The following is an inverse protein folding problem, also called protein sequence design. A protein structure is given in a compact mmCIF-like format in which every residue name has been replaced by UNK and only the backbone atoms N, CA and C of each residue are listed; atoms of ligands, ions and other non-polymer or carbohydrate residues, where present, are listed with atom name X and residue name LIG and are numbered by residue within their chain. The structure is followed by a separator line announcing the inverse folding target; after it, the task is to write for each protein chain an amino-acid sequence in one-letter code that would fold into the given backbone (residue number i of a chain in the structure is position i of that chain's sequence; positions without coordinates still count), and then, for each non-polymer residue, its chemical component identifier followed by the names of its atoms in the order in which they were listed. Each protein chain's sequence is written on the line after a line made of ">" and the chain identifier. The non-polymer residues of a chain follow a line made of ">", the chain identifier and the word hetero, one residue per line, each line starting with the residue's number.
data_IF_257408447675
#
_entry.id   IF_257408447675
#
_cell.length_a   1.000
_cell.length_b   1.000
_cell.length_c   1.000
_cell.angle_alpha   90.00
_cell.angle_beta   90.00
_cell.angle_gamma   90.00
#
_symmetry.space_group_name_H-M   'P 1'
#
loop_
_entity.id
_entity.type
_entity.pdbx_description
1 polymer ?
#
# COMPACT_ATOMS: atom_id res chain seq x y z
N UNK A 1 28.62 22.44 -9.63
CA UNK A 1 28.58 21.61 -8.24
C UNK A 1 30.13 21.17 -7.85
N UNK A 2 30.49 20.36 -9.16
CA UNK A 2 31.86 19.41 -8.67
C UNK A 2 33.11 20.92 -8.20
N UNK A 3 33.12 22.11 -8.84
CA UNK A 3 34.06 22.93 -8.68
C UNK A 3 34.05 23.48 -7.07
N UNK A 4 32.97 23.62 -6.96
CA UNK A 4 32.37 24.19 -5.53
C UNK A 4 32.80 22.86 -4.44
N UNK A 5 32.33 21.99 -4.48
CA UNK A 5 33.20 21.00 -3.99
C UNK A 5 34.57 20.68 -3.64
N UNK A 6 35.24 20.66 -4.88
CA UNK A 6 36.56 20.79 -4.75
C UNK A 6 37.44 22.08 -4.31
N UNK A 7 36.41 23.56 -3.62
CA UNK A 7 36.77 24.44 -3.05
C UNK A 7 36.04 24.46 -1.83
N UNK A 8 36.15 23.34 -1.07
CA UNK A 8 35.41 23.57 0.18
C UNK A 8 34.21 23.31 0.99
N UNK A 9 33.48 23.35 -0.24
CA UNK A 9 31.46 23.41 -0.18
C UNK A 9 31.09 22.08 0.21
N UNK A 10 31.95 20.98 0.94
CA UNK A 10 31.10 20.40 1.61
C UNK A 10 30.76 20.03 2.72
N UNK A 11 31.09 20.81 3.61
CA UNK A 11 30.36 21.34 4.66
C UNK A 11 28.75 21.88 5.01
N UNK A 12 28.68 22.49 3.65
CA UNK A 12 26.99 23.19 3.07
C UNK A 12 26.26 21.83 2.64
N UNK A 13 26.60 20.57 2.78
CA UNK A 13 26.22 19.57 2.00
C UNK A 13 24.90 19.11 3.04
N UNK A 14 25.06 19.28 3.95
CA UNK A 14 24.37 18.52 5.40
C UNK A 14 23.81 19.63 6.29
N UNK A 15 23.32 20.93 5.66
CA UNK A 15 22.69 21.79 6.27
C UNK A 15 21.41 21.37 6.73
N UNK A 16 21.37 21.22 7.93
CA UNK A 16 19.95 20.87 8.56
C UNK A 16 18.61 22.43 8.16
N UNK A 17 17.69 21.56 7.29
CA UNK A 17 17.09 22.60 7.08
C UNK A 17 17.38 22.49 5.84
N UNK A 18 18.77 23.03 4.65
CA UNK A 18 18.47 22.73 3.06
C UNK A 18 19.82 21.54 3.19
N UNK A 19 18.99 20.44 3.09
CA UNK A 19 19.69 19.60 2.76
C UNK A 19 19.91 19.31 0.98
N UNK A 20 21.25 19.46 0.81
CA UNK A 20 21.35 18.92 -0.95
C UNK A 20 20.71 18.24 -1.40
N UNK A 21 20.82 17.16 -0.84
CA UNK A 21 20.29 16.28 -1.63
C UNK A 21 18.79 16.20 -1.62
N UNK A 22 18.20 16.75 -0.95
CA UNK A 22 16.72 16.88 -0.86
C UNK A 22 16.42 17.86 -2.12
N UNK A 23 17.34 18.91 -1.94
CA UNK A 23 17.30 19.82 -3.14
C UNK A 23 17.56 19.41 -4.63
N UNK A 24 18.12 18.77 -4.60
CA UNK A 24 18.19 17.90 -6.10
C UNK A 24 17.02 17.27 -6.58
N UNK A 25 15.93 16.49 -5.95
CA UNK A 25 15.27 16.14 -5.81
C UNK A 25 14.08 17.22 -6.82
N UNK A 26 14.23 18.23 -5.72
CA UNK A 26 13.17 19.31 -6.00
C UNK A 26 13.57 20.34 -7.35
N UNK A 27 14.69 20.34 -7.08
CA UNK A 27 14.81 21.51 -8.65
C UNK A 27 15.36 20.82 -9.97
N UNK A 28 15.94 19.52 -9.57
CA UNK A 28 16.54 19.11 -11.00
C UNK A 28 15.51 17.77 -11.74
N UNK A 29 14.85 17.96 -13.21
CA UNK A 29 13.88 17.53 -13.65
C UNK A 29 14.25 16.56 -14.43
N UNK A 30 15.45 16.16 -14.65
CA UNK A 30 16.32 15.57 -15.46
C UNK A 30 16.88 14.33 -14.29
N UNK A 31 16.65 13.02 -14.67
CA UNK A 31 16.36 12.09 -13.90
C UNK A 31 18.15 11.54 -13.85
N UNK A 32 18.76 11.46 -15.13
CA UNK A 32 20.08 11.45 -15.34
C UNK A 32 21.18 12.06 -14.51
N UNK A 33 20.88 13.92 -14.78
CA UNK A 33 21.65 14.91 -14.21
C UNK A 33 21.03 14.59 -12.55
N UNK A 34 20.54 14.79 -12.07
CA UNK A 34 19.62 13.74 -10.44
C UNK A 34 20.59 12.96 -10.01
N UNK A 35 20.78 11.71 -10.93
CA UNK A 35 21.58 10.62 -10.41
C UNK A 35 22.84 11.68 -9.75
N UNK A 36 23.23 11.50 -11.05
CA UNK A 36 24.94 12.32 -11.01
C UNK A 36 25.61 13.48 -10.08
N UNK A 37 24.09 14.22 -9.92
CA UNK A 37 24.97 15.02 -8.65
C UNK A 37 24.41 14.28 -7.18
N UNK A 38 23.29 13.35 -7.12
CA UNK A 38 23.20 12.67 -5.92
C UNK A 38 24.60 11.54 -5.46
N UNK A 39 24.90 11.35 -6.60
CA UNK A 39 25.66 10.09 -6.65
C UNK A 39 27.26 11.02 -6.20
N UNK A 40 27.62 12.29 -7.02
CA UNK A 40 28.23 13.29 -6.34
C UNK A 40 28.15 13.39 -4.90
N UNK A 41 27.39 13.82 -4.58
CA UNK A 41 26.94 14.41 -3.02
C UNK A 41 26.81 13.60 -2.02
N UNK A 42 26.62 12.49 -2.58
CA UNK A 42 27.08 11.35 -1.45
C UNK A 42 28.21 10.34 -1.51
N UNK A 43 29.03 10.59 -2.55
CA UNK A 43 30.71 10.25 -2.40
C UNK A 43 31.28 11.29 -1.59
N UNK A 44 30.73 12.62 -1.01
CA UNK A 44 31.65 13.87 -0.51
C UNK A 44 30.87 13.95 1.10
N UNK A 45 30.61 12.54 1.53
CA UNK A 45 29.55 12.56 3.47
C UNK A 45 28.59 13.67 3.15
N UNK A 46 27.33 13.29 2.45
CA UNK A 46 26.58 13.30 2.16
C UNK A 46 24.93 13.00 2.84
N UNK A 47 24.56 12.98 3.79
CA UNK A 47 23.91 12.22 4.52
C UNK A 47 22.36 12.42 4.21
N UNK A 48 21.67 10.73 3.98
CA UNK A 48 20.94 10.66 3.09
C UNK A 48 19.18 10.98 4.17
N UNK A 49 19.60 11.06 5.49
CA UNK A 49 18.61 11.42 6.46
C UNK A 49 18.17 13.00 7.07
N UNK A 50 19.27 13.85 6.22
CA UNK A 50 19.20 15.44 6.65
C UNK A 50 17.66 15.91 6.07
N UNK A 51 17.15 16.87 6.69
CA UNK A 51 15.30 17.16 5.92
C UNK A 51 16.07 18.76 5.41
N UNK A 52 15.18 18.91 4.71
CA UNK A 52 14.72 19.88 3.64
C UNK A 52 14.31 21.07 4.67
N UNK A 53 14.20 22.14 4.26
CA UNK A 53 13.76 23.43 4.63
C UNK A 53 11.81 23.00 5.40
N UNK A 54 11.13 22.13 4.63
CA UNK A 54 10.12 21.81 4.92
C UNK A 54 9.82 20.47 5.56
N UNK A 55 10.91 20.07 5.94
CA UNK A 55 10.81 18.96 6.82
C UNK A 55 11.13 17.48 6.33
N UNK A 56 11.01 17.79 4.42
CA UNK A 56 11.03 16.55 3.96
C UNK A 56 12.54 16.11 4.12
N UNK A 57 12.52 14.46 3.96
CA UNK A 57 13.27 13.83 4.27
C UNK A 57 13.87 13.46 2.11
N UNK A 58 14.76 13.10 2.01
CA UNK A 58 15.43 13.07 0.96
C UNK A 58 14.71 12.01 -0.21
N UNK A 59 14.82 10.73 0.57
CA UNK A 59 14.10 9.59 -0.11
C UNK A 59 12.08 9.83 -0.25
N UNK A 60 11.57 10.86 0.90
CA UNK A 60 10.35 11.15 0.33
C UNK A 60 10.05 12.23 -0.33
N UNK A 61 11.03 12.80 -0.52
CA UNK A 61 11.16 14.33 -1.87
C UNK A 61 11.24 13.60 -3.34
N UNK A 62 11.84 12.23 -3.37
CA UNK A 62 12.46 11.51 -4.46
C UNK A 62 10.91 11.09 -4.73
N UNK A 63 10.15 10.26 -3.88
CA UNK A 63 8.83 9.79 -3.74
C UNK A 63 7.96 10.55 -4.44
N UNK A 64 7.89 12.02 -4.50
CA UNK A 64 6.50 12.41 -4.88
C UNK A 64 6.29 12.80 -6.12
N UNK A 65 7.34 12.98 -7.11
CA UNK A 65 6.80 12.63 -8.43
C UNK A 65 5.71 11.66 -8.93
N UNK A 66 5.75 10.23 -7.97
CA UNK A 66 5.28 9.23 -8.31
C UNK A 66 3.47 9.72 -7.77
N UNK A 67 3.40 10.69 -7.01
CA UNK A 67 2.01 11.29 -7.11
C UNK A 67 1.16 11.40 -7.80
N UNK A 68 2.14 12.23 -8.45
CA UNK A 68 1.41 12.49 -10.40
C UNK A 68 1.05 11.52 -11.11
N UNK A 69 -0.40 11.13 -11.25
CA UNK A 69 -0.39 10.35 -12.66
C UNK A 69 0.26 11.05 -13.89
N UNK A 70 0.78 11.92 -14.09
CA UNK A 70 0.64 12.63 -16.03
C UNK A 70 2.34 12.36 -15.43
N UNK A 71 3.15 12.66 -14.44
CA UNK A 71 4.41 12.24 -14.90
C UNK A 71 5.00 10.71 -14.97
N UNK A 72 4.22 10.09 -14.46
CA UNK A 72 4.68 8.62 -14.38
C UNK A 72 4.77 7.94 -16.25
N UNK A 73 3.96 8.67 -16.86
CA UNK A 73 3.38 8.29 -17.85
C UNK A 73 4.84 8.65 -19.19
N UNK A 74 4.95 9.75 -18.93
CA UNK A 74 6.35 10.55 -19.24
C UNK A 74 7.79 9.97 -19.04
N UNK A 75 8.10 9.29 -18.32
CA UNK A 75 8.99 8.52 -17.54
C UNK A 75 9.65 7.46 -18.90
N UNK A 76 10.42 7.83 -19.54
CA UNK A 76 11.02 6.95 -20.77
C UNK A 76 11.71 5.58 -19.25
N UNK A 77 12.61 4.15 -20.23
CA UNK A 77 12.55 3.66 -19.70
C UNK A 77 14.20 3.73 -19.04
N UNK A 78 14.83 4.91 -19.50
CA UNK A 78 15.92 5.56 -19.27
C UNK A 78 15.74 6.18 -17.98
N UNK A 79 14.58 6.95 -17.74
CA UNK A 79 14.31 7.59 -16.69
C UNK A 79 14.00 6.76 -15.21
N UNK A 80 13.10 5.73 -15.89
CA UNK A 80 13.16 4.58 -14.73
C UNK A 80 14.02 4.34 -13.73
N UNK A 81 14.98 3.82 -15.09
CA UNK A 81 16.61 3.60 -14.56
C UNK A 81 17.04 4.22 -13.64
N UNK A 82 17.21 5.44 -14.03
CA UNK A 82 18.43 6.40 -13.07
C UNK A 82 17.54 6.66 -11.70
N UNK A 83 15.89 6.64 -11.83
CA UNK A 83 14.83 6.70 -10.79
C UNK A 83 15.23 5.73 -9.86
N UNK A 84 15.14 4.94 -9.97
CA UNK A 84 15.62 3.70 -9.04
C UNK A 84 16.75 3.64 -8.87
N UNK A 85 17.63 4.37 -9.59
CA UNK A 85 19.56 4.23 -8.94
C UNK A 85 19.49 5.44 -8.18
N UNK A 86 18.69 5.88 -8.01
CA UNK A 86 18.96 6.85 -6.84
C UNK A 86 18.19 6.66 -5.85
N UNK A 87 16.95 6.24 -5.65
CA UNK A 87 16.72 5.32 -4.50
C UNK A 87 17.38 4.49 -3.87
N UNK A 88 18.51 3.68 -4.47
CA UNK A 88 18.99 2.43 -4.44
C UNK A 88 20.35 3.14 -3.78
N UNK A 89 20.84 4.45 -4.12
CA UNK A 89 22.08 4.90 -3.82
C UNK A 89 21.73 5.31 -2.28
N UNK A 90 20.41 6.37 -2.32
CA UNK A 90 19.89 6.82 -1.47
C UNK A 90 19.99 5.48 0.11
N UNK A 91 19.01 4.19 -0.07
CA UNK A 91 19.21 3.04 0.96
C UNK A 91 20.60 2.48 1.15
N UNK A 92 21.47 2.18 -0.09
CA UNK A 92 22.88 2.21 -0.01
C UNK A 92 23.59 2.66 0.94
N UNK A 93 23.85 4.31 1.69
CA UNK A 93 23.93 4.82 2.45
C UNK A 93 23.11 5.24 3.07
N UNK A 94 22.24 4.20 3.90
CA UNK A 94 21.35 4.12 5.17
C UNK A 94 20.59 5.47 4.91
N UNK A 95 20.00 5.70 4.00
CA UNK A 95 18.79 6.08 4.05
C UNK A 95 17.43 5.71 4.56
N UNK A 96 17.04 6.17 5.86
CA UNK A 96 15.60 5.39 6.12
C UNK A 96 14.41 4.96 5.70
N UNK A 97 13.76 3.48 4.99
CA UNK A 97 12.98 3.63 4.67
C UNK A 97 11.82 3.64 4.98
N UNK A 98 11.56 4.07 6.73
CA UNK A 98 10.65 3.91 7.79
C UNK A 98 10.60 5.93 8.43
N UNK A 99 11.07 6.30 7.47
CA UNK A 99 10.85 7.84 7.35
C UNK A 99 9.80 8.49 7.33
N UNK A 100 9.38 9.43 8.08
CA UNK A 100 7.87 9.87 8.18
C UNK A 100 7.90 11.46 7.96
N UNK A 101 7.25 11.77 6.69
CA UNK A 101 7.08 13.29 6.91
C UNK A 101 5.43 13.32 7.62
N UNK A 102 5.10 15.24 7.34
CA UNK A 102 4.18 15.67 8.21
C UNK A 102 3.04 14.34 8.16
N UNK A 103 2.09 14.84 9.36
CA UNK A 103 0.94 13.71 9.74
C UNK A 103 1.45 12.12 9.39
N UNK A 104 2.63 11.62 9.66
CA UNK A 104 3.04 10.73 9.65
C UNK A 104 3.19 9.85 7.89
N UNK A 105 2.90 11.11 7.22
CA UNK A 105 3.17 10.11 5.67
C UNK A 105 4.68 9.31 5.63
N UNK A 106 4.54 8.24 5.05
CA UNK A 106 5.58 7.41 5.25
C UNK A 106 5.86 7.06 3.25
N UNK A 107 6.58 6.44 3.46
CA UNK A 107 6.97 6.35 2.06
C UNK A 107 6.23 4.83 0.82
N UNK A 108 5.93 4.52 2.50
CA UNK A 108 4.69 2.73 1.65
C UNK A 108 3.06 3.45 1.72
N UNK A 109 3.00 4.60 2.19
CA UNK A 109 1.83 5.75 1.75
C UNK A 109 1.61 6.09 0.41
N UNK A 110 3.02 6.58 -0.17
CA UNK A 110 2.55 7.29 -1.00
C UNK A 110 3.27 5.88 -2.04
N UNK A 111 3.56 5.11 -2.12
CA UNK A 111 3.41 3.79 -3.39
C UNK A 111 2.23 3.21 -2.97
N UNK A 112 1.40 2.96 -1.72
CA UNK A 112 -0.03 2.32 -1.99
C UNK A 112 -1.17 3.32 -2.56
N UNK A 113 -1.09 4.49 -2.63
CA UNK A 113 -1.54 5.69 -3.21
C UNK A 113 -1.43 5.71 -4.63
N UNK A 114 -0.08 5.80 -4.90
CA UNK A 114 0.43 5.66 -6.54
C UNK A 114 -0.59 4.61 -7.62
N UNK A 115 -0.52 3.17 -6.43
CA UNK A 115 -1.15 1.73 -6.98
C UNK A 115 -2.22 2.30 -7.21
N UNK A 116 -2.97 2.67 -6.10
CA UNK A 116 -4.40 3.11 -6.26
C UNK A 116 -5.02 4.02 -7.19
N UNK A 117 -4.60 5.16 -7.28
CA UNK A 117 -4.78 5.97 -8.59
C UNK A 117 -4.00 5.72 -10.07
N UNK A 118 -3.15 4.60 -10.19
CA UNK A 118 -2.49 3.73 -11.18
C UNK A 118 -4.14 3.05 -11.67
N UNK A 119 -4.83 2.47 -11.09
CA UNK A 119 -6.33 1.59 -11.58
C UNK A 119 -6.82 2.32 -11.79
N UNK A 120 -6.89 3.79 -12.03
CA UNK A 120 -7.87 4.76 -12.61
C UNK A 120 -7.48 5.21 -14.03
N UNK A 121 -6.46 4.69 -14.67
CA UNK A 121 -5.98 5.17 -15.78
C UNK A 121 -7.06 3.63 -16.86
N UNK A 122 -6.91 4.13 -18.10
CA UNK A 122 -7.35 3.61 -18.99
C UNK A 122 -6.62 2.51 -19.80
N UNK A 123 -5.62 2.78 -19.92
CA UNK A 123 -4.63 2.01 -20.68
C UNK A 123 -3.99 0.37 -19.85
N UNK A 124 -4.38 -0.46 -20.31
CA UNK A 124 -3.73 -1.55 -19.42
C UNK A 124 -2.63 -2.30 -18.90
N UNK A 125 -1.79 -1.64 -20.68
CA UNK A 125 -0.32 -1.76 -20.96
C UNK A 125 0.38 -1.01 -20.03
N UNK A 126 0.01 0.15 -19.93
CA UNK A 126 0.28 1.15 -18.84
C UNK A 126 0.74 0.66 -17.74
N UNK A 127 -0.92 0.30 -17.44
CA UNK A 127 -0.78 0.42 -15.77
C UNK A 127 0.16 -0.62 -15.49
N UNK A 128 0.22 -2.16 -16.27
CA UNK A 128 1.01 -2.83 -15.80
C UNK A 128 2.56 -2.72 -15.63
N UNK A 129 2.91 -2.19 -16.60
CA UNK A 129 4.66 -1.38 -16.74
C UNK A 129 4.46 -0.38 -15.59
N UNK A 130 3.92 0.88 -15.35
CA UNK A 130 3.77 1.68 -14.06
C UNK A 130 3.90 0.44 -12.38
N UNK A 131 2.67 -0.40 -12.78
CA UNK A 131 2.90 -1.00 -11.40
C UNK A 131 4.09 -1.88 -10.85
N UNK A 132 4.61 -2.83 -12.29
CA UNK A 132 6.07 -3.26 -12.06
C UNK A 132 7.14 -2.37 -11.50
N UNK A 133 7.05 -0.93 -12.17
CA UNK A 133 7.82 -0.09 -11.91
C UNK A 133 7.83 0.26 -10.42
N UNK A 134 6.83 0.48 -9.89
CA UNK A 134 6.07 0.80 -8.35
C UNK A 134 6.80 -0.43 -7.12
N UNK A 135 6.45 -1.38 -7.52
CA UNK A 135 6.47 -2.75 -7.12
C UNK A 135 8.45 -3.21 -6.82
N UNK A 136 8.88 -2.55 -7.66
CA UNK A 136 10.61 -2.74 -7.60
C UNK A 136 10.56 -1.46 -6.52
N UNK A 137 10.45 -0.44 -6.67
CA UNK A 137 10.48 0.49 -5.57
C UNK A 137 10.03 -0.07 -4.12
N UNK A 138 8.80 -1.00 -4.38
CA UNK A 138 8.79 -1.08 -2.96
C UNK A 138 9.64 -2.39 -2.39
N UNK A 139 9.82 -3.10 -3.28
CA UNK A 139 10.69 -4.21 -2.86
C UNK A 139 11.93 -4.01 -2.72
N UNK A 140 12.68 -3.01 -2.94
CA UNK A 140 14.12 -1.98 -2.53
C UNK A 140 13.61 -1.65 -1.52
N UNK A 141 12.98 -1.01 -1.19
CA UNK A 141 12.18 -0.31 0.01
C UNK A 141 12.36 -1.37 1.42
N UNK A 142 11.58 -2.52 1.15
CA UNK A 142 11.31 -3.64 1.76
C UNK A 142 12.45 -4.40 2.29
N UNK A 143 13.36 -4.80 0.82
CA UNK A 143 15.12 -5.22 1.08
C UNK A 143 15.42 -4.35 1.93
N UNK A 144 15.32 -2.68 2.23
CA UNK A 144 16.51 -2.19 2.97
C UNK A 144 15.60 -1.97 4.69
N UNK A 145 14.81 -2.71 4.60
CA UNK A 145 14.30 -2.92 6.34
C UNK A 145 12.62 -1.56 6.73
N UNK A 146 12.29 -1.45 5.37
CA UNK A 146 10.80 -0.73 5.65
C UNK A 146 10.09 -1.74 6.39
N UNK A 147 9.31 -1.82 7.14
CA UNK A 147 8.42 -1.97 8.26
C UNK A 147 7.13 -1.93 7.81
N UNK A 148 6.50 -2.35 7.18
CA UNK A 148 4.65 -2.18 7.38
C UNK A 148 4.37 -2.31 8.47
N UNK A 149 4.10 -2.33 9.65
CA UNK A 149 3.98 -2.71 10.94
C UNK A 149 3.88 -1.22 11.85
N UNK A 150 5.29 -0.67 11.28
CA UNK A 150 5.75 0.57 12.01
C UNK A 150 4.86 1.56 11.07
N UNK A 151 5.23 1.21 9.71
CA UNK A 151 4.79 2.72 8.84
C UNK A 151 3.30 2.97 8.51
N UNK A 152 2.81 1.95 8.45
CA UNK A 152 1.28 2.07 7.83
C UNK A 152 0.58 0.67 8.53
N UNK A 153 0.06 0.73 10.20
CA UNK A 153 -0.58 0.34 10.96
C UNK A 153 -1.78 -0.66 10.13
N UNK A 154 -2.30 0.34 9.50
CA UNK A 154 -3.55 -0.63 8.59
C UNK A 154 -3.65 -0.27 6.99
N UNK A 155 -2.33 -1.05 6.73
CA UNK A 155 -1.98 -1.42 4.93
C UNK A 155 -2.99 -1.86 4.59
N UNK A 156 -3.40 -3.11 5.02
CA UNK A 156 -4.17 -4.21 4.51
C UNK A 156 -6.06 -3.63 4.14
N UNK A 157 -6.03 -3.07 5.08
CA UNK A 157 -7.51 -1.98 5.06
C UNK A 157 -7.33 -1.32 3.92
N UNK A 158 -6.54 -0.39 3.40
CA UNK A 158 -6.23 0.60 2.65
C UNK A 158 -6.04 -0.18 1.10
N UNK A 159 -5.54 -1.11 1.31
CA UNK A 159 -4.98 -2.28 -0.06
C UNK A 159 -6.53 -2.41 -0.35
N UNK A 160 -7.16 -3.43 0.50
CA UNK A 160 -8.56 -3.78 0.26
C UNK A 160 -9.33 -2.54 0.06
N UNK A 161 -9.52 -1.32 0.49
CA UNK A 161 -10.08 -0.65 -0.16
C UNK A 161 -9.65 0.53 -1.39
N UNK A 162 -8.39 0.01 -2.10
CA UNK A 162 -8.27 0.19 -3.58
C UNK A 162 -9.54 -0.82 -4.15
N UNK A 163 -9.75 -1.93 -4.27
CA UNK A 163 -10.53 -2.65 -4.85
C UNK A 163 -11.86 -1.53 -5.39
N UNK A 164 -12.26 -0.48 -4.75
CA UNK A 164 -13.32 0.67 -4.97
C UNK A 164 -12.83 1.27 -6.86
N UNK A 165 -11.54 1.34 -6.84
CA UNK A 165 -10.58 1.64 -7.93
C UNK A 165 -10.32 1.10 -9.15
N UNK A 166 -10.61 -0.05 -8.38
CA UNK A 166 -10.67 -2.10 -10.00
C UNK A 166 -11.60 -1.52 -10.45
N UNK A 167 -11.25 -1.07 -11.89
CA UNK A 167 -12.07 -1.52 -13.55
C UNK A 167 -11.97 -2.40 -14.23
N UNK A 168 -11.18 -3.37 -14.18
CA UNK A 168 -10.80 -4.30 -14.92
C UNK A 168 -10.63 -5.67 -14.29
N UNK A 169 -10.41 -6.78 -14.38
CA UNK A 169 -10.27 -8.24 -14.04
C UNK A 169 -8.57 -8.10 -14.09
N UNK A 170 -7.93 -7.56 -14.97
CA UNK A 170 -6.34 -7.49 -15.06
C UNK A 170 -6.03 -6.42 -14.09
N UNK A 171 -6.40 -5.51 -13.07
CA UNK A 171 -6.41 -4.66 -11.97
C UNK A 171 -5.92 -5.84 -10.82
N UNK A 172 -6.98 -6.59 -10.86
CA UNK A 172 -6.77 -7.83 -9.92
C UNK A 172 -6.10 -8.52 -9.65
N UNK A 173 -4.88 -8.50 -10.52
CA UNK A 173 -3.91 -9.33 -10.68
C UNK A 173 -3.02 -8.25 -9.58
N UNK A 174 -2.22 -7.46 -10.01
CA UNK A 174 -1.88 -6.37 -9.16
C UNK A 174 -1.94 -6.29 -8.51
N UNK A 175 -3.39 -6.15 -8.09
CA UNK A 175 -3.76 -6.04 -6.36
C UNK A 175 -3.44 -7.66 -5.47
N UNK A 176 -3.39 -8.68 -6.20
CA UNK A 176 -2.77 -9.42 -5.51
C UNK A 176 -1.32 -9.85 -5.75
N UNK A 177 -0.43 -9.07 -6.46
CA UNK A 177 0.93 -9.13 -6.24
C UNK A 177 1.26 -8.01 -5.17
N UNK A 178 0.66 -6.98 -5.03
CA UNK A 178 0.55 -5.77 -3.63
C UNK A 178 0.86 -6.62 -2.87
N UNK A 179 -0.79 -7.01 -2.55
CA UNK A 179 -1.19 -7.61 -1.19
C UNK A 179 -0.26 -9.20 -0.51
N UNK A 180 0.06 -9.89 -1.87
CA UNK A 180 1.29 -11.04 -1.39
C UNK A 180 2.23 -10.39 -0.89
N UNK A 181 3.13 -9.38 -1.49
CA UNK A 181 4.29 -8.68 -1.50
C UNK A 181 4.34 -7.82 0.09
N UNK A 182 3.20 -7.22 0.35
CA UNK A 182 2.64 -7.16 1.72
C UNK A 182 3.09 -7.78 2.77
N UNK A 183 2.00 -9.03 2.39
CA UNK A 183 1.82 -9.83 3.47
C UNK A 183 3.21 -10.67 3.51
N UNK A 184 3.89 -10.69 2.87
CA UNK A 184 4.81 -11.39 3.04
C UNK A 184 6.67 -11.27 3.19
N UNK A 185 6.17 -9.39 3.68
CA UNK A 185 6.93 -8.93 4.46
C UNK A 185 6.38 -8.72 5.89
N UNK A 186 5.75 -8.77 6.16
CA UNK A 186 4.87 -8.82 7.54
C UNK A 186 3.79 -8.10 8.14
N UNK A 187 3.05 -7.82 6.49
CA UNK A 187 1.67 -7.19 6.88
C UNK A 187 0.47 -8.11 7.99
N UNK A 188 -0.45 -7.72 8.75
CA UNK A 188 -0.66 -8.03 9.26
C UNK A 188 -2.55 -8.68 8.83
N UNK A 189 -2.76 -9.99 8.52
CA UNK A 189 -3.85 -10.35 7.44
C UNK A 189 -5.17 -10.19 9.06
N UNK A 190 -4.42 -10.42 10.15
CA UNK A 190 -5.56 -10.68 10.99
C UNK A 190 -6.06 -8.80 11.79
N UNK A 191 -5.92 -8.06 11.19
CA UNK A 191 -6.28 -6.87 11.36
C UNK A 191 -7.39 -6.84 11.28
N UNK A 192 -8.00 -6.54 12.60
CA UNK A 192 -9.65 -6.06 13.59
C UNK A 192 -9.99 -4.47 12.73
N UNK A 193 -10.97 -4.43 12.16
CA UNK A 193 -11.42 -3.24 11.57
C UNK A 193 -12.40 -2.63 12.65
N UNK A 194 -12.06 -1.01 13.32
CA UNK A 194 -12.89 -0.62 13.70
C UNK A 194 -14.37 0.10 13.16
N UNK A 195 -15.65 0.15 13.78
CA UNK A 195 -16.48 0.48 12.91
C UNK A 195 -16.52 1.76 12.65
N UNK A 196 -15.60 3.12 13.19
CA UNK A 196 -15.32 4.27 12.57
C UNK A 196 -15.35 4.21 11.19
N UNK A 197 -15.74 5.01 10.28
CA UNK A 197 -15.18 5.21 9.02
C UNK A 197 -14.01 5.83 9.00
N UNK A 198 -13.06 5.15 8.88
CA UNK A 198 -11.77 5.71 9.33
C UNK A 198 -11.61 7.01 8.19
N UNK A 199 -12.54 8.66 8.68
CA UNK A 199 -11.59 9.51 7.98
C UNK A 199 -10.11 9.79 8.02
N UNK A 200 -9.13 8.66 8.36
CA UNK A 200 -7.96 8.75 8.11
C UNK A 200 -7.60 7.98 6.75
N UNK A 201 -8.50 7.34 6.01
CA UNK A 201 -7.80 7.01 4.89
C UNK A 201 -8.33 7.97 3.80
N UNK A 202 -9.01 8.55 3.82
CA UNK A 202 -9.58 10.22 3.17
C UNK A 202 -8.75 11.21 3.40
N UNK A 203 -8.45 11.48 4.70
CA UNK A 203 -7.52 12.44 5.39
C UNK A 203 -6.06 12.26 5.01
N UNK A 204 -5.53 11.04 4.57
CA UNK A 204 -4.04 10.47 4.08
C UNK A 204 -4.64 10.74 2.39
N UNK A 205 -5.64 10.39 1.84
CA UNK A 205 -5.65 11.02 0.27
C UNK A 205 -5.37 12.07 0.20
N UNK A 206 -5.97 13.01 0.87
CA UNK A 206 -6.26 14.72 0.90
C UNK A 206 -4.86 15.12 0.82
N UNK A 207 -3.97 14.55 1.57
CA UNK A 207 -2.87 15.08 2.42
C UNK A 207 -1.47 14.54 1.59
N UNK A 208 -1.86 13.41 1.08
CA UNK A 208 -0.74 13.13 0.11
C UNK A 208 -1.02 13.75 -1.30
N UNK A 209 -2.44 14.32 -1.81
CA UNK A 209 -2.31 15.31 -2.72
C UNK A 209 -2.28 16.02 -2.17
N UNK A 210 -2.36 17.25 -0.67
CA UNK A 210 -1.92 18.36 -0.61
C UNK A 210 0.11 18.36 -0.84
N UNK A 211 0.79 17.19 0.27
CA UNK A 211 1.69 17.01 -0.16
C UNK A 211 2.52 17.50 -1.85
N UNK A 212 1.69 16.67 -2.61
CA UNK A 212 2.41 16.78 -3.91
C UNK A 212 1.99 18.29 -4.38
N UNK A 213 1.24 19.04 -4.32
CA UNK A 213 0.98 20.44 -4.49
C UNK A 213 1.90 21.63 -4.26
N UNK A 214 1.85 20.90 -2.63
CA UNK A 214 3.02 21.89 -1.54
C UNK A 214 4.36 22.04 -2.23
N UNK A 215 4.72 20.56 -2.82
CA UNK A 215 5.90 20.63 -3.31
C UNK A 215 6.23 21.29 -4.84
N UNK A 216 4.74 21.77 -5.47
CA UNK A 216 5.07 22.36 -6.81
C UNK A 216 5.19 23.65 -6.52
N UNK A 217 5.42 24.43 -6.10
CA UNK A 217 4.83 26.06 -6.06
C UNK A 217 5.93 27.04 -5.75
N UNK A 218 6.89 27.76 -5.98
CA UNK A 218 6.85 29.06 -5.92
C UNK A 218 6.90 30.02 -7.20
N UNK A 219 5.90 30.23 -7.62
CA UNK A 219 5.03 31.44 -8.17
C UNK A 219 3.92 32.24 -7.03
N UNK A 220 3.87 33.31 -7.17
CA UNK A 220 2.84 33.86 -6.49
C UNK A 220 1.55 34.33 -7.20
N UNK A 221 0.42 33.97 -6.34
CA UNK A 221 -0.11 34.89 -6.25
C UNK A 221 -1.33 34.72 -5.34
N UNK A 222 -1.51 36.09 -4.20
CA UNK A 222 -2.51 35.85 -3.38
C UNK A 222 -3.86 36.08 -3.34
N UNK A 223 -5.05 35.41 -3.01
CA UNK A 223 -6.09 36.17 -2.63
C UNK A 223 -6.46 35.46 -1.47
N UNK A 224 -6.68 36.10 -0.31
CA UNK A 224 -7.91 35.50 0.85
C UNK A 224 -8.95 35.98 0.89
N UNK A 225 -10.09 35.22 1.42
CA UNK A 225 -11.21 35.73 2.30
C UNK A 225 -12.19 34.17 2.30
N UNK A 226 -13.25 34.21 2.81
CA UNK A 226 -13.45 34.70 4.35
C UNK A 226 -14.34 33.51 4.83
N UNK A 227 -14.69 33.72 6.34
CA UNK A 227 -15.50 33.27 7.35
C UNK A 227 -17.07 32.66 6.48
N UNK A 228 -17.19 31.78 7.65
CA UNK A 228 -19.02 31.50 7.26
C UNK A 228 -19.64 30.13 8.00
N UNK A 229 -19.79 30.12 9.33
CA UNK A 229 -20.42 29.80 10.56
C UNK A 229 -21.35 28.57 9.96
N UNK A 230 -21.96 27.19 11.25
CA UNK A 230 -22.53 26.36 11.30
C UNK A 230 -23.93 26.95 11.40
N UNK A 231 -24.96 25.39 11.25
CA UNK A 231 -25.62 25.43 12.10
C UNK A 231 -26.42 24.12 12.01
N UNK A 232 -27.05 23.32 12.78
CA UNK A 232 -27.38 22.27 12.91
C UNK A 232 -29.19 22.34 13.08
N UNK A 233 -29.61 21.19 11.93
CA UNK A 233 -30.74 20.58 12.59
C UNK A 233 -30.77 18.84 12.44
N UNK A 234 -31.80 18.81 13.94
CA UNK A 234 -32.06 17.42 14.28
C UNK A 234 -33.39 17.51 13.59
N UNK A 235 -33.78 16.23 13.30
CA UNK A 235 -35.33 15.69 12.87
C UNK A 235 -35.89 14.13 13.49
N UNK A 236 -36.36 13.72 13.94
CA UNK A 236 -36.28 12.46 14.48
C UNK A 236 -36.92 10.93 13.87
N UNK A 237 -36.04 9.87 13.81
CA UNK A 237 -36.87 8.81 14.04
C UNK A 237 -37.85 8.29 13.26
N UNK A 238 -38.39 7.13 12.37
CA UNK A 238 -39.26 6.54 12.14
C UNK A 238 -38.40 5.24 12.12
N UNK A 239 -38.60 3.92 12.57
CA UNK A 239 -38.58 2.62 11.20
C UNK A 239 -37.45 1.42 12.29
N UNK A 240 -38.48 1.05 13.53
CA UNK A 240 -38.18 -0.18 14.43
C UNK A 240 -38.43 -1.43 13.74
N UNK A 241 -37.73 -2.21 12.71
CA UNK A 241 -37.78 -3.58 12.24
C UNK A 241 -36.34 -3.96 11.67
N UNK A 242 -35.41 -3.47 11.80
CA UNK A 242 -33.93 -3.79 11.40
C UNK A 242 -32.67 -3.55 12.13
N UNK A 243 -33.04 -3.39 13.74
CA UNK A 243 -32.03 -3.37 14.06
C UNK A 243 -30.75 -4.44 15.08
N UNK A 244 -31.74 -6.14 14.67
CA UNK A 244 -30.90 -7.23 14.88
C UNK A 244 -29.83 -7.46 13.64
N UNK A 245 -30.21 -7.38 12.33
CA UNK A 245 -29.37 -7.54 11.04
C UNK A 245 -28.18 -6.26 10.98
N UNK A 246 -28.81 -5.05 11.80
CA UNK A 246 -27.21 -3.99 11.32
C UNK A 246 -26.67 -3.99 12.65
N UNK A 247 -26.77 -4.60 14.06
CA UNK A 247 -25.87 -5.37 14.68
C UNK A 247 -25.54 -6.38 14.65
N UNK A 248 -25.59 -7.30 13.60
CA UNK A 248 -24.73 -8.46 13.36
C UNK A 248 -23.99 -7.83 12.05
N UNK A 249 -24.41 -7.16 11.31
CA UNK A 249 -23.57 -6.94 10.36
C UNK A 249 -22.55 -6.05 10.88
N UNK A 250 -22.43 -4.99 12.17
CA UNK A 250 -21.57 -4.29 12.98
C UNK A 250 -21.04 -4.84 13.51
N UNK A 251 -20.93 -6.03 13.72
CA UNK A 251 -20.11 -6.75 14.73
C UNK A 251 -19.56 -8.10 13.96
N UNK A 252 -20.01 -8.67 12.38
CA UNK A 252 -19.41 -9.15 12.30
C UNK A 252 -18.28 -8.75 10.80
N UNK A 253 -18.61 -7.49 10.70
CA UNK A 253 -17.56 -6.53 9.45
C UNK A 253 -16.16 -6.28 10.29
N UNK A 254 -15.64 -7.13 11.38
CA UNK A 254 -14.59 -6.72 11.67
C UNK A 254 -13.55 -7.69 11.17
N UNK A 255 -13.36 -8.22 10.09
CA UNK A 255 -12.76 -9.02 9.63
C UNK A 255 -12.02 -8.49 8.42
N UNK A 256 -10.89 -8.05 7.94
CA UNK A 256 -10.38 -7.69 6.58
C UNK A 256 -10.93 -8.57 5.22
N UNK A 257 -10.99 -9.81 5.18
CA UNK A 257 -11.64 -10.64 4.42
C UNK A 257 -13.16 -10.64 4.25
N UNK A 258 -13.71 -10.39 5.70
CA UNK A 258 -15.39 -9.67 5.26
C UNK A 258 -15.40 -8.96 4.74
N UNK A 259 -14.68 -7.60 4.73
CA UNK A 259 -14.38 -6.25 4.09
C UNK A 259 -14.70 -6.43 3.14
N UNK A 260 -13.45 -7.38 2.32
CA UNK A 260 -12.97 -7.49 1.12
C UNK A 260 -14.38 -8.20 0.32
N UNK A 261 -14.86 -9.47 0.77
CA UNK A 261 -15.92 -9.75 0.45
C UNK A 261 -16.99 -9.03 -0.07
N UNK A 262 -17.45 -7.98 1.01
CA UNK A 262 -18.56 -7.15 0.71
C UNK A 262 -18.25 -6.12 0.33
N UNK A 263 -16.68 -5.86 -0.44
CA UNK A 263 -16.49 -4.75 -1.54
C UNK A 263 -16.61 -5.58 -2.70
N UNK A 264 -16.20 -6.60 -2.86
CA UNK A 264 -16.62 -7.56 -4.46
C UNK A 264 -18.06 -7.16 -4.94
N UNK A 265 -18.38 -7.63 -3.88
CA UNK A 265 -20.30 -7.85 -3.85
C UNK A 265 -21.21 -6.80 -4.68
N UNK A 266 -20.09 -5.41 -4.81
CA UNK A 266 -20.18 -4.25 -5.27
C UNK A 266 -20.18 -4.01 -6.68
N UNK A 267 -19.56 -5.02 -6.93
CA UNK A 267 -18.52 -4.57 -8.34
C UNK A 267 -19.32 -5.93 -9.37
N UNK A 268 -20.15 -5.80 -10.04
CA UNK A 268 -20.90 -7.07 -10.80
C UNK A 268 -19.92 -7.46 -11.70
N UNK A 269 -19.00 -7.25 -12.47
CA UNK A 269 -18.44 -7.21 -13.57
C UNK A 269 -17.01 -8.46 -12.87
N UNK A 270 -16.70 -8.37 -11.49
CA UNK A 270 -15.56 -8.84 -10.96
C UNK A 270 -16.04 -10.69 -10.47
N UNK A 271 -17.89 -10.55 -10.10
CA UNK A 271 -18.39 -11.52 -9.79
C UNK A 271 -18.80 -12.40 -11.24
N UNK A 272 -18.42 -11.93 -12.12
CA UNK A 272 -19.18 -12.16 -13.48
C UNK A 272 -17.47 -12.77 -14.63
N UNK A 273 -16.37 -12.61 -13.45
CA UNK A 273 -15.54 -12.66 -14.34
C UNK A 273 -15.16 -14.87 -14.36
N UNK A 274 -14.83 -14.50 -15.84
CA UNK A 274 -14.98 -16.43 -15.99
C UNK A 274 -13.41 -17.03 -15.24
N UNK A 275 -12.51 -16.47 -15.01
CA UNK A 275 -11.23 -16.42 -14.57
C UNK A 275 -11.44 -16.88 -12.73
N UNK A 276 -11.94 -15.88 -12.37
CA UNK A 276 -12.55 -15.65 -11.15
C UNK A 276 -11.39 -15.48 -9.96
N UNK A 277 -10.81 -13.99 -10.97
CA UNK A 277 -9.52 -13.67 -10.49
C UNK A 277 -9.73 -13.36 -9.17
N UNK A 278 -10.53 -12.71 -8.09
CA UNK A 278 -11.20 -12.39 -7.43
C UNK A 278 -10.96 -13.41 -5.61
N UNK A 279 -10.85 -14.54 -6.33
CA UNK A 279 -10.87 -16.01 -5.74
C UNK A 279 -9.21 -15.79 -5.14
N UNK A 280 -8.34 -15.26 -5.72
CA UNK A 280 -6.75 -15.72 -5.36
C UNK A 280 -6.84 -14.74 -4.19
N UNK A 281 -7.43 -13.57 -4.25
CA UNK A 281 -7.06 -12.76 -2.70
C UNK A 281 -7.79 -13.50 -1.46
N UNK A 282 -9.13 -14.18 -1.52
CA UNK A 282 -9.97 -15.13 -0.47
C UNK A 282 -8.76 -16.12 0.14
N UNK A 283 -8.26 -16.64 -1.17
CA UNK A 283 -7.37 -17.95 -0.38
C UNK A 283 -6.21 -17.57 -0.09
N UNK A 284 -5.52 -16.36 -0.40
CA UNK A 284 -4.40 -15.36 0.06
C UNK A 284 -4.23 -15.00 1.76
N UNK A 285 -5.74 -14.54 2.26
CA UNK A 285 -6.31 -14.53 3.40
C UNK A 285 -6.53 -15.79 3.87
N UNK A 286 -7.15 -16.78 3.73
CA UNK A 286 -7.76 -17.66 3.83
C UNK A 286 -6.32 -19.07 4.43
N UNK A 287 -5.09 -18.57 3.22
CA UNK A 287 -3.62 -19.51 3.90
C UNK A 287 -2.92 -18.05 4.87
N UNK A 288 -3.28 -17.44 4.66
CA UNK A 288 -2.29 -16.30 5.87
C UNK A 288 -3.25 -16.07 7.30
N UNK A 289 -4.58 -16.06 7.23
CA UNK A 289 -5.23 -15.34 8.51
C UNK A 289 -4.81 -16.99 9.59
N UNK A 290 -4.43 -16.61 11.00
CA UNK A 290 -4.48 -17.42 12.15
C UNK A 290 -5.90 -17.92 12.20
N UNK A 291 -6.42 -19.18 13.14
CA UNK A 291 -7.33 -20.23 12.58
C UNK A 291 -8.41 -19.55 13.23
N UNK A 292 -8.45 -19.12 14.46
CA UNK A 292 -9.94 -18.87 15.39
C UNK A 292 -10.29 -17.48 14.35
N UNK A 293 -9.66 -16.34 14.24
CA UNK A 293 -10.02 -15.14 13.50
C UNK A 293 -10.48 -15.57 12.06
N UNK A 294 -10.20 -16.40 11.69
CA UNK A 294 -10.25 -16.85 10.04
C UNK A 294 -11.70 -17.97 9.84
N UNK A 295 -11.83 -18.62 10.98
CA UNK A 295 -13.27 -19.49 11.42
C UNK A 295 -14.03 -18.93 11.81
N UNK A 296 -14.20 -18.06 12.42
CA UNK A 296 -15.16 -16.74 12.69
C UNK A 296 -15.44 -16.19 11.56
N UNK A 297 -14.17 -15.60 11.19
CA UNK A 297 -14.72 -14.74 9.68
C UNK A 297 -15.69 -15.29 8.63
N UNK A 298 -15.19 -16.71 8.41
CA UNK A 298 -15.88 -17.52 7.53
C UNK A 298 -17.59 -18.06 8.24
N UNK A 299 -17.52 -18.60 9.52
CA UNK A 299 -18.97 -18.72 10.38
C UNK A 299 -19.91 -17.12 9.99
N UNK A 300 -19.34 -16.29 10.16
CA UNK A 300 -20.46 -14.97 9.89
C UNK A 300 -20.45 -14.73 8.82
N UNK A 301 -19.42 -14.99 7.35
CA UNK A 301 -20.16 -15.08 6.13
C UNK A 301 -20.99 -15.59 5.54
N UNK A 302 -20.66 -17.06 6.00
CA UNK A 302 -21.65 -18.46 5.71
C UNK A 302 -23.12 -18.46 6.32
N UNK A 303 -23.39 -17.77 7.69
CA UNK A 303 -24.75 -17.56 8.17
C UNK A 303 -24.77 -16.06 7.47
N UNK A 304 -24.24 -15.09 7.01
CA UNK A 304 -25.03 -14.22 6.29
C UNK A 304 -25.41 -14.42 4.62
N UNK A 305 -24.89 -15.13 3.73
CA UNK A 305 -25.17 -15.38 2.89
C UNK A 305 -26.15 -16.53 2.96
N UNK A 306 -26.43 -17.54 4.07
CA UNK A 306 -27.75 -18.22 3.82
C UNK A 306 -28.83 -17.57 4.53
N UNK A 307 -28.31 -16.50 5.57
CA UNK A 307 -30.21 -15.55 5.62
C UNK A 307 -30.00 -14.85 4.44
N UNK A 308 -29.64 -14.60 3.34
CA UNK A 308 -29.73 -13.53 1.77
C UNK A 308 -30.38 -14.89 0.65
N UNK A 309 -31.73 -14.23 0.58
CA UNK A 309 -32.33 -15.00 -0.86
C UNK A 309 -31.20 -15.04 -1.86
N UNK A 310 -30.75 -16.51 -2.61
CA UNK A 310 -30.09 -16.83 -3.55
C UNK A 310 -29.66 -16.01 -4.57
N UNK A 311 -29.15 -15.05 -4.94
CA UNK A 311 -28.31 -14.03 -6.40
C UNK A 311 -27.74 -14.87 -6.99
N UNK A 312 -27.88 -15.46 -8.20
CA UNK A 312 -26.95 -16.26 -9.73
C UNK A 312 -25.96 -15.49 -9.38
N UNK A 313 -25.77 -14.45 -9.32
CA UNK A 313 -24.52 -13.37 -9.32
C UNK A 313 -23.09 -14.21 -8.41
N UNK A 314 -23.95 -14.16 -7.07
CA UNK A 314 -23.16 -14.37 -6.25
C UNK A 314 -23.00 -16.38 -5.54
N UNK A 315 -23.39 -16.92 -6.34
CA UNK A 315 -23.74 -18.44 -6.29
C UNK A 315 -22.15 -19.32 -6.07
N UNK A 316 -21.48 -18.46 -7.02
CA UNK A 316 -20.00 -19.20 -7.07
C UNK A 316 -19.42 -18.68 -6.04
N UNK A 317 -19.58 -17.32 -5.31
CA UNK A 317 -18.83 -16.51 -4.39
C UNK A 317 -19.38 -17.66 -2.66
N UNK A 318 -20.67 -17.78 -2.97
CA UNK A 318 -21.33 -18.31 -1.62
C UNK A 318 -20.42 -20.05 -1.96
N UNK A 319 -20.53 -20.26 -3.05
CA UNK A 319 -20.12 -21.95 -3.50
C UNK A 319 -19.04 -22.18 -2.37
N UNK A 320 -17.82 -21.25 -2.98
CA UNK A 320 -16.66 -20.93 -2.43
C UNK A 320 -16.73 -20.88 -0.73
N UNK A 321 -17.18 -19.94 -0.52
CA UNK A 321 -17.18 -19.58 1.38
C UNK A 321 -17.79 -20.55 1.99
N UNK A 322 -18.63 -21.75 1.46
CA UNK A 322 -19.19 -22.33 2.46
C UNK A 322 -18.12 -24.10 1.93
N UNK A 323 -17.30 -24.13 0.66
CA UNK A 323 -16.49 -24.98 0.90
C UNK A 323 -15.11 -24.84 1.87
N UNK A 324 -14.81 -23.32 1.92
CA UNK A 324 -13.64 -22.78 3.05
C UNK A 324 -14.12 -22.98 4.37
N UNK A 325 -15.28 -23.22 4.78
CA UNK A 325 -15.98 -22.77 5.83
C UNK A 325 -16.22 -24.57 6.56
N UNK A 326 -16.61 -25.33 5.80
CA UNK A 326 -17.00 -26.96 5.63
C UNK A 326 -15.91 -27.63 5.70
N UNK A 327 -14.61 -27.34 4.58
CA UNK A 327 -13.25 -28.03 4.59
C UNK A 327 -12.44 -27.40 6.03
N UNK A 328 -11.88 -28.18 6.83
CA UNK A 328 -10.95 -27.41 7.80
C UNK A 328 -9.33 -26.66 7.14
N UNK A 329 -8.71 -26.49 7.36
CA UNK A 329 -7.37 -26.37 6.96
C UNK A 329 -6.68 -27.79 6.93
N UNK A 330 -5.92 -28.21 6.26
CA UNK A 330 -4.71 -29.10 6.42
C UNK A 330 -4.25 -29.14 7.17
N UNK A 331 -3.39 -29.97 7.73
CA UNK A 331 -2.42 -29.79 8.85
C UNK A 331 -1.09 -28.81 8.09
N UNK A 332 -1.18 -29.52 6.93
CA UNK A 332 0.55 -28.68 6.38
C UNK A 332 0.18 -27.14 6.59
N UNK A 333 -1.33 -26.85 6.21
CA UNK A 333 -1.88 -25.66 5.98
C UNK A 333 -1.37 -24.71 7.43
N UNK A 334 -2.16 -25.67 8.81
CA UNK A 334 -1.67 -25.10 9.89
C UNK A 334 -0.44 -24.85 10.02
N UNK A 335 0.15 -25.63 10.42
CA UNK A 335 1.74 -25.77 10.17
C UNK A 335 2.39 -24.40 9.30
N UNK A 336 2.37 -24.49 8.22
CA UNK A 336 2.35 -23.02 7.12
C UNK A 336 2.29 -21.80 7.93
N UNK A 337 1.15 -21.81 8.42
CA UNK A 337 0.97 -20.20 9.39
C UNK A 337 1.43 -20.34 10.60
N UNK A 338 1.96 -21.68 11.79
CA UNK A 338 2.52 -21.29 12.33
C UNK A 338 4.34 -21.00 12.10
N UNK A 339 4.74 -21.49 11.18
CA UNK A 339 5.97 -21.09 10.40
C UNK A 339 5.59 -19.67 10.76
N UNK A 340 4.89 -19.22 9.68
CA UNK A 340 4.64 -17.85 9.32
C UNK A 340 4.79 -16.94 10.70
N UNK A 341 4.07 -17.16 11.32
CA UNK A 341 3.79 -16.43 12.17
C UNK A 341 5.02 -16.61 13.56
N UNK A 342 6.15 -17.57 13.58
CA UNK A 342 7.36 -17.87 14.16
C UNK A 342 7.91 -17.01 13.62
N UNK A 343 8.43 -16.52 12.66
CA UNK A 343 9.06 -15.45 11.53
C UNK A 343 8.68 -13.77 11.53
N UNK A 344 7.40 -13.59 13.10
CA UNK A 344 7.01 -12.31 13.02
C UNK A 344 6.15 -11.70 11.88
N UNK A 345 5.64 -12.76 10.68
CA UNK A 345 5.44 -12.38 9.39
C UNK A 345 6.15 -11.41 8.43
N UNK A 346 7.56 -11.89 8.10
CA UNK A 346 8.63 -11.33 7.46
C UNK A 346 9.37 -12.07 6.71
N UNK A 347 8.30 -13.00 6.39
CA UNK A 347 8.95 -14.65 5.64
C UNK A 347 9.64 -13.94 4.48
N UNK A 348 9.53 -13.59 3.81
CA UNK A 348 10.42 -13.26 2.57
C UNK A 348 12.37 -12.42 3.12
N UNK A 349 12.11 -12.19 4.16
CA UNK A 349 13.08 -11.32 4.93
C UNK A 349 13.91 -12.29 5.54
N UNK A 350 13.29 -13.57 6.34
CA UNK A 350 13.86 -14.49 7.43
C UNK A 350 14.16 -15.89 7.12
N UNK A 351 13.08 -15.84 6.04
CA UNK A 351 13.21 -17.91 4.93
C UNK A 351 14.42 -18.43 5.12
N UNK A 352 15.08 -17.22 4.78
CA UNK A 352 17.00 -17.95 4.34
C UNK A 352 17.49 -18.27 5.51
N UNK A 353 17.24 -17.92 6.37
CA UNK A 353 17.52 -18.52 8.07
C UNK A 353 17.16 -19.48 8.47
N UNK A 354 15.76 -19.75 7.87
CA UNK A 354 15.62 -21.41 8.04
C UNK A 354 15.85 -21.96 7.22
N UNK A 355 16.70 -23.52 7.74
CA UNK A 355 17.83 -24.31 7.21
C UNK A 355 16.78 -25.19 6.45
N UNK A 356 15.91 -24.97 5.71
CA UNK A 356 14.65 -25.89 5.29
C UNK A 356 15.34 -26.20 3.74
N UNK A 357 14.65 -27.28 3.14
CA UNK A 357 15.29 -27.45 1.80
C UNK A 357 14.42 -26.76 1.15
N UNK A 358 14.42 -26.65 -0.61
CA UNK A 358 14.17 -25.53 -1.51
C UNK A 358 12.61 -25.28 -1.56
N UNK A 359 12.68 -26.90 -2.21
CA UNK A 359 10.90 -27.32 -2.53
C UNK A 359 10.12 -26.65 -1.16
N UNK A 360 10.55 -26.92 0.27
CA UNK A 360 9.78 -26.02 1.45
C UNK A 360 9.82 -24.79 1.58
N UNK A 361 10.98 -24.14 0.76
CA UNK A 361 11.13 -22.77 1.37
C UNK A 361 9.89 -21.92 0.25
N UNK A 362 9.63 -23.02 -1.37
CA UNK A 362 9.05 -22.36 -1.77
C UNK A 362 7.09 -22.33 -1.88
N UNK A 363 7.80 -23.89 -0.86
CA UNK A 363 5.64 -24.33 -0.60
C UNK A 363 5.62 -22.68 0.81
N UNK A 364 6.50 -22.30 1.35
CA UNK A 364 5.86 -21.77 2.53
C UNK A 364 6.15 -19.76 1.84
N UNK A 365 6.93 -20.12 0.93
CA UNK A 365 6.63 -18.34 0.32
C UNK A 365 5.54 -18.08 -1.07
N UNK A 366 5.05 -19.30 -1.56
CA UNK A 366 3.94 -19.52 -2.47
C UNK A 366 2.69 -19.59 -1.59
N UNK A 367 1.83 -18.60 -1.71
CA UNK A 367 0.28 -18.95 -0.99
C UNK A 367 -0.15 -19.51 -2.34
N UNK A 368 0.10 -20.06 -3.59
CA UNK A 368 -0.70 -20.44 -4.03
C UNK A 368 -1.43 -22.35 -4.03
N UNK A 369 -2.74 -22.47 -4.59
CA UNK A 369 -2.97 -23.68 -3.97
C UNK A 369 -2.59 -24.77 -5.00
#
# INVERSE_FOLDING_TARGET
>A
VRFLLQNGAKSSINQSGNSALACVFRHVRDWEVSFELLNMLIKEDGDPNIVGRDGSVPIMVCLVPLINKDQLHHFTHSMKVCYLNCIRILLQYGANPNCSYRSNLTPLHVLVFTVSENFTLNCDVQKRINFDFIKNILLLLLQHGLDCAKTYQHILQAVVEMVQNVRTCSDMLCFYELTLTLIQYGADPNIVLSCKPTASSTLFSNEIANFGESMRGHSSDSVSDGAGSSNGANVPSSARHGEGFRNSFRTNSRYILFYYIILITKKEFLLNDPELTYTRIIYLFYLTMQHEPLYNCLKSLHNFYVAQVPNKKTELLISLISLLYKKPRSLKQLCRVAIYESLNKKLAQNISRLNLPGSLREYVLNFEL
#
